data_IF_366573085149
#
_entry.id   IF_366573085149
#
_cell.length_a   1.000
_cell.length_b   1.000
_cell.length_c   1.000
_cell.angle_alpha   90.00
_cell.angle_beta   90.00
_cell.angle_gamma   90.00
#
_symmetry.space_group_name_H-M   'P 1'
#
loop_
_entity.id
_entity.type
_entity.pdbx_description
1 polymer ?
#
# COMPACT_ATOMS: atom_id res chain seq x y z
N UNK A 1 35.96 -0.57 30.95
CA UNK A 1 34.79 -1.31 31.51
C UNK A 1 33.72 -0.96 30.87
N UNK A 2 32.95 -1.78 30.09
CA UNK A 2 31.62 -1.06 28.60
C UNK A 2 30.62 -1.33 29.58
N UNK A 3 29.53 -0.63 29.89
CA UNK A 3 28.69 -0.53 30.62
C UNK A 3 27.53 -1.10 29.53
N UNK A 4 27.37 -1.86 29.56
CA UNK A 4 25.99 -2.49 28.74
C UNK A 4 24.80 -2.47 29.35
N UNK A 5 24.06 -1.24 29.13
CA UNK A 5 22.75 -1.12 29.16
C UNK A 5 21.69 -1.67 28.42
N UNK A 6 21.13 -2.69 29.27
CA UNK A 6 20.08 -4.00 28.45
C UNK A 6 19.17 -2.98 28.28
N UNK A 7 18.88 -2.24 26.82
CA UNK A 7 17.34 -1.83 26.87
C UNK A 7 16.33 -3.00 26.99
N UNK A 8 15.22 -2.15 27.72
CA UNK A 8 14.39 -3.46 28.01
C UNK A 8 13.84 -3.44 26.60
N UNK A 9 13.03 -4.74 26.33
CA UNK A 9 12.71 -4.94 25.16
C UNK A 9 11.36 -4.52 24.73
N UNK A 10 11.07 -3.89 23.90
CA UNK A 10 9.84 -3.15 23.59
C UNK A 10 8.63 -4.16 24.43
N UNK A 11 7.68 -3.48 24.63
CA UNK A 11 6.75 -4.14 25.09
C UNK A 11 6.19 -4.52 24.10
N UNK A 12 5.52 -5.84 23.65
CA UNK A 12 4.72 -6.11 22.91
C UNK A 12 3.27 -6.42 23.25
N UNK A 13 2.83 -4.86 22.63
CA UNK A 13 1.37 -4.95 22.98
C UNK A 13 0.67 -5.60 22.44
N UNK A 14 -0.13 -6.15 22.83
CA UNK A 14 -1.32 -7.50 22.43
C UNK A 14 -1.56 -7.31 20.72
N UNK A 15 -1.07 -7.35 19.53
CA UNK A 15 -1.91 -6.92 18.77
C UNK A 15 -3.21 -7.62 18.68
N UNK A 16 -4.11 -6.00 18.79
CA UNK A 16 -5.45 -6.03 18.85
C UNK A 16 -6.15 -6.71 17.34
N UNK A 17 -6.52 -7.74 18.04
CA UNK A 17 -7.12 -8.57 17.25
C UNK A 17 -7.99 -7.65 16.47
N UNK A 18 -8.16 -7.63 14.96
CA UNK A 18 -9.00 -6.68 13.89
C UNK A 18 -9.94 -7.93 13.45
N UNK A 19 -10.93 -7.82 13.39
CA UNK A 19 -12.09 -8.94 12.68
C UNK A 19 -11.51 -8.68 11.03
N UNK A 20 -11.49 -9.35 10.27
CA UNK A 20 -11.69 -9.20 8.26
C UNK A 20 -12.56 -8.25 8.25
N UNK A 21 -13.56 -8.68 8.67
CA UNK A 21 -15.22 -8.27 8.84
C UNK A 21 -15.15 -6.56 9.14
N UNK A 22 -14.12 -5.91 9.43
CA UNK A 22 -14.06 -4.57 10.21
C UNK A 22 -13.04 -3.99 9.26
N UNK A 23 -12.36 -4.37 8.55
CA UNK A 23 -11.57 -4.04 7.79
C UNK A 23 -12.23 -3.77 6.20
N UNK A 24 -12.73 -5.11 5.86
CA UNK A 24 -13.40 -4.57 4.20
C UNK A 24 -14.62 -3.98 4.62
N UNK A 25 -15.13 -3.70 5.64
CA UNK A 25 -16.54 -2.37 5.68
C UNK A 25 -15.52 -0.88 5.74
N UNK A 26 -14.47 -0.62 6.79
CA UNK A 26 -13.80 0.19 6.39
C UNK A 26 -13.24 0.79 5.70
N UNK A 27 -12.17 -0.32 4.57
CA UNK A 27 -11.20 0.04 3.45
C UNK A 27 -11.64 -0.69 2.67
N UNK A 28 -13.03 -1.40 2.20
CA UNK A 28 -13.00 -2.23 0.58
C UNK A 28 -12.71 -1.99 -0.48
N UNK A 29 -12.08 -0.97 -1.02
CA UNK A 29 -10.93 -0.27 -2.06
C UNK A 29 -9.56 -1.27 -2.18
N UNK A 30 -9.11 -0.64 -0.60
CA UNK A 30 -7.91 -1.64 -0.36
C UNK A 30 -7.83 -2.63 -0.21
N UNK A 31 -8.74 -3.87 0.40
CA UNK A 31 -8.87 -5.13 0.77
C UNK A 31 -9.11 -5.55 -0.52
N UNK A 32 -9.62 -5.22 -1.70
CA UNK A 32 -10.29 -5.50 -3.06
C UNK A 32 -8.81 -4.98 -4.15
N UNK A 33 -8.47 -4.43 -3.84
CA UNK A 33 -7.24 -3.39 -4.36
C UNK A 33 -5.69 -4.08 -4.39
N UNK A 34 -5.46 -4.90 -3.01
CA UNK A 34 -4.56 -5.54 -2.02
C UNK A 34 -4.69 -6.95 -2.89
N UNK A 35 -5.81 -7.31 -2.71
CA UNK A 35 -5.99 -8.75 -3.58
C UNK A 35 -5.81 -8.63 -4.81
N UNK A 36 -6.31 -7.96 -6.07
CA UNK A 36 -6.27 -7.30 -7.01
C UNK A 36 -4.63 -7.37 -7.73
N UNK A 37 -4.03 -6.90 -6.84
CA UNK A 37 -2.62 -5.92 -6.94
C UNK A 37 -1.79 -7.59 -7.00
N UNK A 38 -1.93 -8.49 -5.77
CA UNK A 38 -1.33 -9.84 -5.70
C UNK A 38 -1.20 -10.90 -7.06
N UNK A 39 -2.78 -10.42 -7.52
CA UNK A 39 -3.51 -11.37 -8.59
C UNK A 39 -2.28 -10.89 -9.89
N UNK A 40 -2.30 -9.57 -10.06
CA UNK A 40 -1.62 -9.13 -11.07
C UNK A 40 -0.22 -9.41 -11.13
N UNK A 41 0.31 -9.13 -10.02
CA UNK A 41 1.99 -8.51 -10.09
C UNK A 41 2.31 -10.46 -10.22
N UNK A 42 1.70 -11.10 -9.60
CA UNK A 42 2.70 -12.28 -9.85
C UNK A 42 1.80 -13.52 -11.24
N UNK A 43 0.47 -13.18 -11.84
CA UNK A 43 0.64 -13.39 -13.25
C UNK A 43 1.72 -12.75 -14.26
N UNK A 44 1.96 -11.57 -13.50
CA UNK A 44 3.20 -10.86 -14.65
C UNK A 44 4.65 -11.63 -14.43
N UNK A 45 4.82 -11.77 -13.51
CA UNK A 45 6.27 -12.22 -13.33
C UNK A 45 6.49 -13.98 -13.56
N UNK A 46 5.01 -14.46 -13.39
CA UNK A 46 4.89 -16.06 -13.57
C UNK A 46 4.62 -16.20 -15.35
N UNK A 47 4.30 -15.48 -15.62
CA UNK A 47 3.22 -15.69 -16.98
C UNK A 47 4.09 -14.97 -17.94
N UNK A 48 4.32 -13.67 -18.40
CA UNK A 48 5.37 -12.82 -18.70
C UNK A 48 6.01 -13.40 -19.89
N UNK A 49 6.82 -13.73 -19.03
CA UNK A 49 8.09 -14.94 -20.13
C UNK A 49 7.95 -15.91 -20.51
N UNK A 50 6.99 -16.65 -20.13
CA UNK A 50 6.29 -17.55 -21.11
C UNK A 50 5.46 -17.10 -22.23
N UNK A 51 5.04 -15.81 -21.80
CA UNK A 51 4.69 -15.31 -23.07
C UNK A 51 5.20 -14.93 -24.18
N UNK A 52 6.46 -14.41 -23.81
CA UNK A 52 7.66 -13.79 -24.54
C UNK A 52 8.40 -15.20 -25.12
N UNK A 53 8.32 -16.08 -24.85
CA UNK A 53 8.89 -17.56 -25.21
C UNK A 53 8.16 -17.75 -26.49
N UNK A 54 6.90 -17.78 -26.02
CA UNK A 54 5.89 -18.22 -27.10
C UNK A 54 5.72 -17.20 -28.39
N UNK A 55 6.35 -15.93 -28.16
CA UNK A 55 5.98 -15.13 -29.37
C UNK A 55 7.18 -15.25 -30.03
N UNK A 56 8.20 -16.27 -29.58
CA UNK A 56 9.76 -16.54 -30.35
C UNK A 56 10.44 -15.12 -30.00
N UNK A 57 10.44 -14.25 -28.85
CA UNK A 57 11.43 -13.51 -28.06
C UNK A 57 12.42 -14.31 -27.78
N UNK A 58 13.45 -13.35 -28.11
CA UNK A 58 14.97 -13.99 -27.65
C UNK A 58 15.38 -13.78 -26.03
N UNK A 59 15.57 -14.77 -25.69
CA UNK A 59 15.75 -14.82 -24.18
C UNK A 59 16.39 -13.43 -23.46
N UNK A 60 17.71 -13.16 -23.75
CA UNK A 60 18.63 -11.86 -24.01
C UNK A 60 17.50 -10.58 -24.02
N UNK A 61 16.35 -10.21 -24.79
CA UNK A 61 15.26 -9.74 -24.57
C UNK A 61 14.21 -10.10 -23.64
N UNK A 62 14.25 -10.93 -23.41
CA UNK A 62 13.42 -11.10 -22.14
C UNK A 62 13.63 -10.82 -20.66
N UNK A 63 14.79 -11.07 -20.24
CA UNK A 63 16.04 -10.91 -19.29
C UNK A 63 15.39 -9.07 -18.97
N UNK A 64 16.31 -8.74 -20.12
CA UNK A 64 16.31 -7.30 -20.53
C UNK A 64 14.67 -6.19 -20.00
N UNK A 65 13.75 -7.00 -20.14
CA UNK A 65 12.00 -6.44 -20.22
C UNK A 65 11.68 -7.00 -18.83
N UNK A 66 12.29 -8.14 -18.59
CA UNK A 66 11.77 -8.25 -17.20
C UNK A 66 12.64 -7.51 -15.95
N UNK A 67 13.79 -7.09 -15.91
CA UNK A 67 14.90 -5.32 -15.50
C UNK A 67 14.35 -4.48 -15.84
N UNK A 68 13.56 -4.19 -17.34
CA UNK A 68 13.03 -2.77 -17.38
C UNK A 68 11.92 -2.69 -16.59
N UNK A 69 10.27 -3.77 -16.21
CA UNK A 69 9.71 -3.92 -15.29
C UNK A 69 10.39 -3.60 -13.98
N UNK A 70 11.41 -3.82 -13.35
CA UNK A 70 12.06 -3.76 -11.98
C UNK A 70 11.93 -2.32 -11.90
N UNK A 71 12.72 -1.74 -13.04
CA UNK A 71 13.53 -0.27 -12.87
C UNK A 71 12.16 0.39 -13.01
N UNK A 72 11.45 0.33 -14.11
CA UNK A 72 10.07 0.93 -14.08
C UNK A 72 9.22 1.06 -12.79
N UNK A 73 8.93 0.10 -12.16
CA UNK A 73 8.52 -0.49 -10.84
C UNK A 73 9.35 0.77 -9.78
N UNK A 74 10.76 0.92 -9.63
CA UNK A 74 11.49 1.27 -9.15
C UNK A 74 11.28 3.20 -9.43
N UNK A 75 11.22 3.56 -10.26
CA UNK A 75 10.90 4.74 -10.79
C UNK A 75 9.99 5.28 -10.75
N UNK A 76 8.38 4.61 -10.57
CA UNK A 76 7.14 4.85 -10.20
C UNK A 76 7.02 5.09 -8.83
N UNK A 77 7.48 4.59 -8.19
CA UNK A 77 7.45 4.40 -6.18
C UNK A 77 7.53 5.99 -5.66
N UNK A 78 8.49 6.92 -5.88
CA UNK A 78 8.80 7.82 -5.28
C UNK A 78 7.28 9.22 -6.42
N UNK A 79 7.47 9.02 -7.51
CA UNK A 79 5.97 9.98 -8.33
C UNK A 79 4.78 9.61 -7.71
N UNK A 80 4.38 8.26 -7.89
CA UNK A 80 3.38 7.63 -7.54
C UNK A 80 3.20 7.92 -5.71
N UNK A 81 4.06 7.52 -5.21
CA UNK A 81 3.96 7.96 -3.68
C UNK A 81 3.53 9.22 -3.49
N UNK A 82 4.34 10.39 -4.24
CA UNK A 82 3.80 11.43 -4.00
C UNK A 82 2.81 12.14 -4.12
N UNK A 83 2.15 11.81 -5.62
CA UNK A 83 1.12 12.25 -5.88
C UNK A 83 -0.44 11.29 -4.86
N UNK A 84 0.01 10.09 -4.36
CA UNK A 84 -1.22 9.30 -3.23
C UNK A 84 -0.95 10.40 -2.09
N UNK A 85 0.05 10.84 -1.92
CA UNK A 85 -0.35 11.83 -0.73
C UNK A 85 -0.80 13.23 -0.76
N UNK A 86 -0.66 13.73 -2.08
CA UNK A 86 -1.50 15.03 -2.85
C UNK A 86 -2.84 14.84 -3.04
N UNK A 87 -3.42 13.62 -3.59
CA UNK A 87 -4.87 13.51 -4.30
C UNK A 87 -5.07 12.18 -3.69
N UNK A 88 -6.86 12.38 -3.85
CA UNK A 88 -7.61 11.19 -3.37
C UNK A 88 -6.94 9.82 -3.35
N UNK A 89 -6.54 8.86 -2.69
CA UNK A 89 -5.89 7.46 -3.33
C UNK A 89 -6.43 6.76 -4.25
N UNK A 90 -8.07 6.79 -4.21
CA UNK A 90 -8.74 6.34 -4.49
C UNK A 90 -8.47 6.42 -6.28
N UNK A 91 -8.53 7.83 -6.66
CA UNK A 91 -8.53 8.75 -8.21
C UNK A 91 -7.06 7.97 -8.20
N UNK A 92 -5.89 7.73 -7.76
CA UNK A 92 -4.59 7.70 -7.89
C UNK A 92 -5.38 6.16 -8.73
N UNK A 93 -5.51 5.24 -7.34
CA UNK A 93 -6.01 3.79 -7.70
C UNK A 93 -6.46 3.51 -8.88
N UNK A 94 -7.38 4.58 -9.54
CA UNK A 94 -8.22 4.20 -10.73
C UNK A 94 -7.42 4.67 -11.42
N UNK A 95 -6.48 5.66 -11.39
CA UNK A 95 -5.37 5.77 -13.03
C UNK A 95 -4.47 4.69 -12.88
N UNK A 96 -4.02 4.37 -11.75
CA UNK A 96 -2.97 2.87 -12.16
C UNK A 96 -3.64 1.63 -12.69
N UNK A 97 -4.83 1.35 -12.21
CA UNK A 97 -5.64 0.76 -13.09
C UNK A 97 -5.45 1.02 -14.51
N UNK A 98 -6.33 2.20 -14.58
CA UNK A 98 -6.43 2.38 -16.01
C UNK A 98 -5.21 2.32 -17.02
N UNK A 99 -3.82 2.72 -16.34
CA UNK A 99 -2.67 2.72 -17.12
C UNK A 99 -1.51 1.38 -17.03
N UNK A 100 -2.40 0.25 -16.15
CA UNK A 100 -2.16 -1.54 -16.39
C UNK A 100 -2.98 -1.66 -17.53
N UNK A 101 -3.96 -1.53 -17.59
CA UNK A 101 -4.96 -1.59 -18.83
C UNK A 101 -4.22 -1.22 -20.33
N UNK A 102 -3.88 0.26 -19.98
CA UNK A 102 -3.03 0.45 -21.09
C UNK A 102 -2.25 -0.11 -21.73
N UNK A 103 -1.13 -0.07 -20.60
CA UNK A 103 0.18 -1.19 -20.75
C UNK A 103 0.02 -2.69 -21.94
N UNK A 104 -0.83 -3.41 -20.95
CA UNK A 104 -1.15 -4.56 -21.22
C UNK A 104 -1.76 -4.47 -22.54
N UNK A 105 -2.93 -3.74 -22.88
CA UNK A 105 -3.17 -3.47 -24.14
C UNK A 105 -2.65 -3.30 -25.48
N UNK A 106 -1.43 -2.26 -25.00
CA UNK A 106 -0.05 -1.99 -25.73
C UNK A 106 0.86 -3.67 -26.37
N UNK A 107 0.87 -4.34 -25.08
CA UNK A 107 1.96 -5.31 -24.83
C UNK A 107 0.91 -6.74 -26.23
N UNK A 108 -0.98 -6.21 -26.40
CA UNK A 108 -1.22 -7.35 -27.25
C UNK A 108 -1.63 -6.87 -28.60
N UNK A 109 -1.88 -5.52 -29.16
CA UNK A 109 -1.80 -4.75 -30.32
C UNK A 109 -1.15 -4.48 -30.67
N UNK A 110 0.12 -3.88 -30.39
CA UNK A 110 0.88 -3.48 -30.87
C UNK A 110 2.49 -4.15 -31.34
N UNK A 111 3.07 -3.93 -32.36
CA UNK A 111 3.98 -4.97 -33.01
C UNK A 111 5.48 -5.23 -31.84
N UNK A 112 5.80 -6.48 -31.34
CA UNK A 112 6.04 -7.15 -30.48
C UNK A 112 7.95 -6.89 -30.70
N UNK A 113 8.11 -5.65 -31.08
CA UNK A 113 9.26 -5.20 -31.34
C UNK A 113 9.56 -4.48 -29.85
N UNK A 114 11.84 -4.61 -30.27
CA UNK A 114 12.07 -4.15 -28.63
C UNK A 114 11.57 -3.20 -28.47
N UNK A 115 11.12 -1.62 -29.37
CA UNK A 115 10.97 -0.34 -29.01
C UNK A 115 9.85 -0.99 -28.08
N UNK A 116 8.81 -1.30 -28.46
CA UNK A 116 7.75 -1.19 -27.86
C UNK A 116 7.57 -2.38 -26.64
N UNK A 117 8.26 -3.59 -26.51
CA UNK A 117 7.90 -4.02 -25.42
C UNK A 117 8.27 -3.36 -24.62
N UNK A 118 9.72 -2.95 -24.54
CA UNK A 118 10.88 -2.54 -23.91
C UNK A 118 9.86 -1.56 -22.90
N UNK A 119 9.64 -0.45 -22.91
CA UNK A 119 8.85 0.53 -22.46
C UNK A 119 7.49 0.22 -22.32
N UNK A 120 6.36 -0.49 -22.93
CA UNK A 120 5.40 -0.83 -22.40
C UNK A 120 5.00 -2.28 -21.00
N UNK A 121 6.24 -3.14 -21.11
CA UNK A 121 6.85 -3.40 -19.79
C UNK A 121 7.25 -2.93 -18.56
N UNK A 122 7.88 -1.55 -19.04
CA UNK A 122 8.62 -1.14 -17.80
C UNK A 122 7.85 -0.39 -17.58
N UNK A 123 6.25 0.21 -18.07
CA UNK A 123 5.27 0.91 -17.74
C UNK A 123 3.93 0.09 -16.92
N UNK A 124 4.61 -1.18 -16.90
CA UNK A 124 3.24 -2.10 -16.60
C UNK A 124 4.16 -2.10 -15.50
N UNK A 125 5.75 -2.80 -15.40
CA UNK A 125 5.91 -2.99 -14.01
C UNK A 125 6.11 -1.66 -12.90
N UNK A 126 5.82 -0.38 -13.99
CA UNK A 126 5.93 0.35 -12.56
C UNK A 126 4.35 0.98 -12.30
N UNK A 127 3.17 0.45 -13.33
CA UNK A 127 1.90 0.88 -12.58
C UNK A 127 1.38 -0.15 -11.40
N UNK A 128 1.97 -1.25 -11.50
CA UNK A 128 1.42 -2.87 -10.66
C UNK A 128 2.12 -2.67 -9.55
N UNK A 129 3.52 -2.18 -9.75
CA UNK A 129 4.52 -2.01 -7.96
C UNK A 129 3.99 -1.51 -7.54
N UNK A 130 3.02 0.15 -7.70
CA UNK A 130 2.45 0.92 -6.67
C UNK A 130 1.21 0.54 -6.85
N UNK A 131 0.80 -0.10 -6.74
CA UNK A 131 -1.13 -0.85 -6.37
C UNK A 131 -0.67 -0.62 -5.29
N UNK A 132 -0.13 -1.68 -4.60
CA UNK A 132 0.18 -2.41 -3.76
C UNK A 132 0.11 -1.59 -2.39
N UNK A 133 1.60 -0.90 -2.26
CA UNK A 133 1.68 0.25 -1.66
C UNK A 133 0.72 1.58 -1.02
N UNK A 134 0.08 1.82 -2.58
CA UNK A 134 -1.07 2.94 -2.59
C UNK A 134 -2.52 1.95 -1.78
N UNK A 135 -2.81 0.68 -1.78
CA UNK A 135 -3.78 0.06 -1.11
C UNK A 135 -3.57 0.52 0.34
N UNK A 136 -2.44 -0.25 0.76
CA UNK A 136 -2.07 0.02 2.19
C UNK A 136 -2.19 1.38 2.84
N UNK A 137 -1.34 2.24 1.91
CA UNK A 137 -1.86 3.62 2.84
C UNK A 137 -3.42 3.88 3.23
N UNK A 138 -4.04 3.63 1.66
CA UNK A 138 -5.46 4.13 2.05
C UNK A 138 -6.10 3.47 3.26
N UNK A 139 -5.43 1.98 3.54
CA UNK A 139 -6.22 1.04 4.58
C UNK A 139 -5.80 1.96 6.09
N UNK A 140 -4.72 2.32 5.99
CA UNK A 140 -4.45 3.28 7.10
C UNK A 140 -4.82 4.47 7.32
N UNK A 141 -5.28 5.16 6.43
CA UNK A 141 -5.71 6.62 6.19
C UNK A 141 -7.56 6.39 7.16
N UNK A 142 -7.78 5.12 7.06
CA UNK A 142 -9.18 4.42 7.61
C UNK A 142 -9.43 3.97 8.99
N UNK A 143 -8.31 3.30 9.62
CA UNK A 143 -7.86 2.89 10.58
C UNK A 143 -7.38 3.49 11.44
N UNK A 144 -7.73 3.20 12.71
CA UNK A 144 -6.92 3.80 13.62
C UNK A 144 -5.42 3.58 13.94
N UNK A 145 -4.62 4.28 14.19
CA UNK A 145 -3.06 4.23 14.33
C UNK A 145 -2.32 2.83 15.28
N UNK A 146 -3.22 2.42 16.48
CA UNK A 146 -2.97 1.66 16.97
C UNK A 146 -3.28 0.24 16.25
N UNK A 147 -3.96 -0.26 14.88
CA UNK A 147 -3.86 -1.22 14.53
C UNK A 147 -2.98 -1.56 13.39
N UNK A 148 -2.66 -0.42 12.70
CA UNK A 148 -1.29 -0.24 11.87
C UNK A 148 -0.61 -1.64 11.10
N UNK A 149 -0.19 -2.29 12.48
CA UNK A 149 0.05 -3.84 12.22
C UNK A 149 -0.53 -5.32 11.84
N UNK A 150 -1.96 -4.52 12.69
CA UNK A 150 -2.64 -5.77 12.29
C UNK A 150 -3.46 -5.54 10.52
N UNK A 151 -3.73 -4.34 9.96
CA UNK A 151 -4.15 -3.87 9.05
C UNK A 151 -3.27 -4.63 8.39
N UNK A 152 -1.72 -3.54 8.25
CA UNK A 152 -0.71 -4.46 7.00
C UNK A 152 -0.90 -5.94 6.72
N UNK A 153 -1.27 -6.77 8.06
CA UNK A 153 -1.30 -8.17 8.01
C UNK A 153 -2.16 -8.93 7.62
N UNK A 154 -3.02 -8.65 7.65
CA UNK A 154 -4.40 -8.96 6.47
C UNK A 154 -4.28 -8.38 5.31
N UNK A 155 -3.88 -7.33 4.81
CA UNK A 155 -3.97 -6.48 3.43
C UNK A 155 -2.52 -7.72 2.90
N UNK A 156 -1.75 -8.27 3.97
CA UNK A 156 -0.57 -8.85 3.03
C UNK A 156 -1.11 -10.55 2.37
N UNK A 157 -2.37 -11.25 3.40
CA UNK A 157 -2.62 -12.37 3.43
C UNK A 157 -3.70 -12.26 2.00
N UNK A 158 -3.90 -11.40 2.16
CA UNK A 158 -5.29 -11.16 1.03
C UNK A 158 -4.32 -10.97 -0.40
N UNK A 159 -3.29 -10.39 -0.39
CA UNK A 159 -2.69 -9.88 -1.59
C UNK A 159 -1.93 -11.24 -1.79
N UNK A 160 -1.76 -12.20 -0.74
CA UNK A 160 -0.93 -13.52 -1.13
C UNK A 160 -2.09 -14.16 -1.66
N UNK A 161 -3.30 -14.22 -1.36
CA UNK A 161 -4.39 -15.02 -2.14
C UNK A 161 -4.65 -14.75 -3.35
N UNK A 162 -4.45 -14.00 -3.61
CA UNK A 162 -4.54 -12.90 -5.29
C UNK A 162 -3.29 -13.77 -6.24
N UNK A 163 -2.33 -13.71 -5.09
CA UNK A 163 -0.95 -13.98 -6.11
C UNK A 163 -0.67 -15.89 -5.93
N UNK A 164 -1.39 -16.35 -5.96
CA UNK A 164 -1.58 -17.72 -5.74
C UNK A 164 -2.76 -18.09 -6.57
N UNK A 165 -3.75 -17.48 -6.58
CA UNK A 165 -4.92 -17.67 -7.44
C UNK A 165 -4.42 -16.87 -9.26
N UNK A 166 -3.77 -15.84 -9.21
CA UNK A 166 -3.79 -14.94 -10.51
C UNK A 166 -2.90 -15.97 -11.73
N UNK A 167 -1.61 -16.87 -11.16
CA UNK A 167 -0.88 -17.72 -12.46
C UNK A 167 -2.12 -19.17 -12.61
N UNK A 168 -2.70 -19.42 -11.38
CA UNK A 168 -3.80 -20.28 -12.15
C UNK A 168 -4.68 -20.17 -13.00
N UNK A 169 -5.47 -18.90 -13.13
CA UNK A 169 -6.16 -18.22 -14.04
C UNK A 169 -5.87 -18.24 -15.24
N UNK A 170 -4.40 -17.10 -15.05
CA UNK A 170 -3.72 -16.71 -16.43
C UNK A 170 -3.33 -17.99 -17.21
N UNK A 171 -2.88 -18.91 -16.80
CA UNK A 171 -2.76 -20.33 -17.21
C UNK A 171 -3.45 -20.77 -18.06
N UNK A 172 -4.79 -20.97 -17.23
CA UNK A 172 -5.68 -21.16 -18.03
C UNK A 172 -6.61 -20.59 -19.18
N UNK A 173 -6.41 -19.30 -19.16
CA UNK A 173 -6.97 -18.35 -20.24
C UNK A 173 -5.89 -18.66 -21.13
N UNK A 174 -4.72 -18.35 -20.88
CA UNK A 174 -3.29 -18.81 -22.29
C UNK A 174 -3.91 -19.87 -22.60
N UNK A 175 -4.33 -21.11 -22.27
CA UNK A 175 -4.51 -22.64 -22.88
C UNK A 175 -6.01 -22.32 -23.50
N UNK A 176 -6.87 -21.82 -23.15
CA UNK A 176 -8.33 -21.38 -23.85
C UNK A 176 -8.25 -20.12 -24.81
N UNK A 177 -7.97 -19.50 -24.77
CA UNK A 177 -8.03 -18.30 -25.77
C UNK A 177 -6.79 -18.01 -26.68
N UNK A 178 -5.85 -17.98 -25.98
CA UNK A 178 -4.50 -17.73 -26.75
C UNK A 178 -3.40 -17.27 -25.58
N UNK A 179 -2.41 -16.82 -26.48
CA UNK A 179 -1.28 -17.03 -25.06
C UNK A 179 -1.10 -15.71 -24.86
N UNK A 180 -1.42 -14.42 -25.30
CA UNK A 180 -2.46 -13.27 -24.70
C UNK A 180 -3.09 -13.84 -23.61
N UNK A 181 -3.86 -14.24 -23.17
CA UNK A 181 -4.52 -14.46 -21.51
C UNK A 181 -4.14 -14.34 -20.87
N UNK A 182 -2.79 -13.81 -20.58
CA UNK A 182 -2.14 -13.28 -19.20
C UNK A 182 -2.64 -11.55 -19.21
N UNK A 183 -2.71 -11.39 -20.03
CA UNK A 183 -3.26 -9.85 -20.43
C UNK A 183 -4.94 -9.21 -20.43
N UNK A 184 -5.24 -10.30 -20.78
CA UNK A 184 -6.95 -10.43 -20.86
C UNK A 184 -7.09 -10.16 -19.06
N UNK A 185 -6.56 -11.45 -18.49
CA UNK A 185 -6.18 -11.52 -16.95
C UNK A 185 -5.98 -10.15 -16.17
N UNK A 186 -4.86 -9.43 -16.54
CA UNK A 186 -4.23 -8.39 -16.11
C UNK A 186 -5.17 -6.84 -15.80
N UNK A 187 -5.25 -7.16 -17.41
CA UNK A 187 -6.22 -6.05 -17.78
C UNK A 187 -7.92 -5.83 -17.00
N UNK A 188 -8.68 -7.20 -17.13
CA UNK A 188 -9.68 -7.03 -16.64
C UNK A 188 -9.60 -7.16 -14.82
N UNK A 189 -9.00 -7.73 -14.02
CA UNK A 189 -8.42 -7.19 -12.63
C UNK A 189 -8.03 -5.69 -12.69
N UNK A 190 -6.88 -4.87 -13.70
CA UNK A 190 -6.81 -3.82 -13.03
C UNK A 190 -8.46 -2.92 -13.85
N UNK A 191 -8.79 -3.22 -14.86
CA UNK A 191 -10.52 -2.26 -14.81
C UNK A 191 -11.07 -2.55 -13.78
N UNK A 192 -11.28 -3.73 -12.67
CA UNK A 192 -12.16 -3.96 -11.54
C UNK A 192 -11.23 -3.20 -10.27
N UNK A 193 -10.21 -2.79 -10.76
CA UNK A 193 -9.53 -1.55 -9.64
C UNK A 193 -10.08 -0.63 -9.85
N UNK A 194 -9.94 -0.07 -10.86
CA UNK A 194 -10.34 1.24 -11.70
C UNK A 194 -11.66 1.24 -11.48
N UNK A 195 -13.03 0.80 -11.77
CA UNK A 195 -14.11 0.64 -11.17
C UNK A 195 -14.56 0.59 -9.51
N UNK A 196 -14.03 0.08 -9.09
CA UNK A 196 -13.98 -0.38 -7.45
C UNK A 196 -13.26 1.03 -6.65
N UNK A 197 -12.30 1.36 -7.28
CA UNK A 197 -11.61 2.46 -7.00
C UNK A 197 -12.66 4.25 -7.15
N UNK A 198 -12.69 4.32 -8.40
CA UNK A 198 -13.88 4.94 -9.00
C UNK A 198 -15.28 5.19 -8.48
N UNK A 199 -15.90 4.31 -8.73
CA UNK A 199 -17.54 4.28 -7.99
C UNK A 199 -17.23 4.43 -5.73
N UNK A 200 -16.11 4.43 -5.70
CA UNK A 200 -16.15 4.81 -4.14
C UNK A 200 -15.53 6.10 -3.69
N UNK A 201 -15.01 6.99 -4.90
CA UNK A 201 -14.63 8.39 -4.98
C UNK A 201 -15.82 9.11 -5.22
N UNK A 202 -16.82 8.53 -5.82
CA UNK A 202 -18.15 9.48 -6.30
C UNK A 202 -19.22 9.10 -5.29
N UNK A 203 -19.41 7.88 -4.23
CA UNK A 203 -20.12 7.75 -3.47
C UNK A 203 -19.99 8.10 -2.35
N UNK A 204 -18.67 8.48 -1.49
CA UNK A 204 -17.95 8.96 -0.24
C UNK A 204 -17.20 10.03 -0.01
N UNK A 205 -17.61 11.12 0.14
CA UNK A 205 -16.49 12.28 0.94
C UNK A 205 -15.12 11.50 1.10
N UNK A 206 -13.96 12.17 0.48
CA UNK A 206 -12.60 11.50 0.67
C UNK A 206 -12.66 11.75 2.48
N UNK A 207 -12.01 11.36 3.37
CA UNK A 207 -11.98 11.88 4.49
C UNK A 207 -11.12 13.07 4.43
N UNK A 208 -11.79 14.35 4.90
CA UNK A 208 -10.51 15.06 5.01
C UNK A 208 -8.99 15.03 5.56
N UNK A 209 -7.42 14.99 4.95
CA UNK A 209 -6.75 14.93 5.26
C UNK A 209 -6.30 15.75 6.43
N UNK A 210 -6.80 15.13 8.05
CA UNK A 210 -6.61 15.74 9.20
C UNK A 210 -5.15 16.22 9.42
N UNK A 211 -4.87 17.12 8.56
CA UNK A 211 -3.08 17.98 9.18
C UNK A 211 -3.31 17.72 10.25
N UNK A 212 -2.60 16.96 10.95
CA UNK A 212 -2.13 16.93 12.02
C UNK A 212 -0.80 17.39 12.24
N UNK A 213 -0.68 18.95 12.81
CA UNK A 213 0.23 19.44 12.98
C UNK A 213 1.44 18.80 13.31
N UNK A 214 2.14 19.07 12.94
CA UNK A 214 3.91 18.19 12.54
C UNK A 214 3.87 18.89 14.18
N UNK A 215 3.59 17.85 15.12
CA UNK A 215 4.29 18.41 16.43
C UNK A 215 5.32 17.46 16.17
N UNK A 216 6.52 18.23 16.86
CA UNK A 216 8.03 18.42 16.95
C UNK A 216 8.14 17.68 18.59
N UNK A 217 8.00 15.96 17.97
CA UNK A 217 8.24 15.03 19.58
C UNK A 217 9.82 15.68 19.67
N UNK A 218 9.92 16.54 20.58
CA UNK A 218 11.73 16.48 21.32
C UNK A 218 11.68 15.74 22.49
N UNK A 219 12.97 14.47 21.92
CA UNK A 219 12.98 13.47 22.47
C UNK A 219 13.28 13.44 24.25
N UNK A 220 13.05 14.48 24.49
CA UNK A 220 13.69 14.99 26.17
C UNK A 220 11.56 15.17 26.68
N UNK A 221 11.24 15.69 25.72
CA UNK A 221 9.72 16.22 26.63
C UNK A 221 9.00 15.30 26.48
N UNK A 222 8.78 14.09 26.24
CA UNK A 222 7.98 12.93 26.30
C UNK A 222 7.77 12.59 28.03
N UNK A 223 8.51 12.35 28.96
CA UNK A 223 8.03 11.83 29.98
C UNK A 223 7.07 12.89 31.11
N UNK A 224 7.46 14.13 30.58
CA UNK A 224 6.69 15.22 31.39
C UNK A 224 5.34 15.70 31.33
N UNK A 225 4.96 15.78 30.16
CA UNK A 225 4.08 16.34 28.95
C UNK A 225 2.58 14.98 29.59
N UNK A 226 2.54 14.01 30.17
CA UNK A 226 1.44 12.84 30.56
C UNK A 226 1.46 12.54 32.18
N UNK A 227 1.78 13.83 32.80
CA UNK A 227 1.34 13.14 34.47
C UNK A 227 0.10 13.92 34.48
N UNK A 228 -0.89 13.05 34.02
CA UNK A 228 -2.39 13.65 34.45
C UNK A 228 -2.54 14.06 36.01
N UNK A 229 -1.71 13.43 36.89
CA UNK A 229 -1.67 13.20 38.79
C UNK A 229 -0.24 14.08 38.73
N UNK A 230 -0.09 14.89 37.97
CA UNK A 230 0.63 16.08 39.10
C UNK A 230 -0.20 17.01 40.16
N UNK A 231 0.18 16.61 40.94
CA UNK A 231 -0.35 17.55 41.97
C UNK A 231 -0.32 18.74 42.15
N UNK A 232 -0.68 19.30 41.67
CA UNK A 232 -1.04 21.28 41.84
C UNK A 232 -0.05 21.51 42.80
N UNK A 233 1.63 21.54 42.80
CA UNK A 233 2.66 22.67 43.20
C UNK A 233 2.02 23.92 43.67
N UNK A 234 0.92 24.27 43.43
CA UNK A 234 0.32 25.60 43.88
C UNK A 234 1.23 26.06 45.34
N UNK A 235 2.15 27.18 44.94
CA UNK A 235 2.96 27.85 46.55
C UNK A 235 1.88 27.79 47.18
N UNK A 236 1.38 27.54 48.36
CA UNK A 236 1.06 27.68 50.10
C UNK A 236 0.22 29.24 49.31
N UNK A 237 -1.15 29.62 49.67
CA UNK A 237 -1.28 30.81 49.33
C UNK A 237 -1.23 31.78 50.51
N UNK A 238 -0.82 33.43 50.58
CA UNK A 238 -0.11 33.85 51.82
C UNK A 238 -1.19 33.98 53.00
N UNK A 239 -2.37 33.69 52.97
CA UNK A 239 -3.25 33.37 53.84
C UNK A 239 -2.99 32.00 54.57
N UNK A 240 -2.80 30.85 54.19
CA UNK A 240 -2.61 29.50 54.93
C UNK A 240 -1.16 29.30 56.08
N UNK A 241 -0.31 30.65 55.62
CA UNK A 241 0.87 30.68 56.55
C UNK A 241 0.52 31.44 57.56
N UNK A 242 -0.57 32.84 57.19
CA UNK A 242 -1.37 33.30 58.64
C UNK A 242 -1.75 32.33 59.10
N UNK A 243 -2.29 31.48 59.16
CA UNK A 243 -3.21 30.33 59.67
C UNK A 243 -2.40 29.65 60.68
N UNK A 244 -1.09 28.95 60.53
CA UNK A 244 -0.51 28.19 61.03
C UNK A 244 0.73 29.35 62.20
N UNK A 245 0.45 30.27 62.20
CA UNK A 245 0.92 31.65 63.41
C UNK A 245 0.57 31.87 64.10
N UNK A 246 -0.97 31.28 64.87
CA UNK A 246 -1.84 31.68 65.33
C UNK A 246 -2.01 30.55 66.35
N UNK A 247 -1.86 29.03 66.63
CA UNK A 247 -2.08 28.06 67.42
C UNK A 247 -0.68 27.68 67.62
N UNK A 248 0.58 28.33 67.87
CA UNK A 248 1.72 28.22 68.87
C UNK A 248 2.03 29.06 69.59
#
# INVERSE_FOLDING_TARGET
MVSTTRAEPPRVTAVANLPFGKLVRAAPVAVGGGALSGLISSSFYALVPAWMQGESIARETIAISMLAAVLGGLAFQVPIGRLSDRFDRRIVLAVLGLGIVGAAAALVFLPHSLPVVLPAVALLGGFMSTVYPVCVAHAHDRMPADRVVAVSSQLIRVSGLGSVIGPLIGTNLMVRFNIDGVFYLMATAALLLAILAAGRSLTRASPQHLERPFQILMPQAAPLAHDPLGGSDEPPSPDSVRLASKEG
#
